data_IF_129837299273
#
_entry.id   IF_129837299273
#
_cell.length_a   1.000
_cell.length_b   1.000
_cell.length_c   1.000
_cell.angle_alpha   90.00
_cell.angle_beta   90.00
_cell.angle_gamma   90.00
#
_symmetry.space_group_name_H-M   'P 1'
#
loop_
_entity.id
_entity.type
_entity.pdbx_description
1 polymer ?
#
# COMPACT_ATOMS: atom_id res chain seq x y z
N UNK A 1 -28.27 21.41 -11.66
CA UNK A 1 -27.35 20.05 -12.69
C UNK A 1 -27.70 19.08 -11.41
N UNK A 2 -27.67 17.38 -11.90
CA UNK A 2 -27.82 16.53 -11.33
C UNK A 2 -26.74 16.39 -10.33
N UNK A 3 -25.42 16.40 -10.91
CA UNK A 3 -24.20 16.81 -9.99
C UNK A 3 -24.08 17.31 -9.16
N UNK A 4 -24.84 18.26 -8.51
CA UNK A 4 -25.01 19.10 -7.23
C UNK A 4 -25.52 18.60 -6.31
N UNK A 5 -26.32 17.77 -6.59
CA UNK A 5 -27.09 16.89 -5.33
C UNK A 5 -26.56 15.78 -4.49
N UNK A 6 -26.33 15.58 -3.32
CA UNK A 6 -25.76 14.65 -2.77
C UNK A 6 -25.99 13.21 -3.22
N UNK A 7 -27.34 12.92 -3.79
CA UNK A 7 -27.27 11.90 -4.64
C UNK A 7 -26.47 11.87 -5.63
N UNK A 8 -26.28 12.88 -6.33
CA UNK A 8 -25.87 12.90 -7.33
C UNK A 8 -23.94 13.02 -7.37
N UNK A 9 -23.63 13.44 -6.26
CA UNK A 9 -21.94 13.44 -6.08
C UNK A 9 -21.86 12.16 -5.59
N UNK A 10 -22.51 11.36 -4.57
CA UNK A 10 -22.55 9.96 -4.51
C UNK A 10 -22.38 8.77 -5.57
N UNK A 11 -23.40 9.30 -6.73
CA UNK A 11 -23.47 8.50 -7.64
C UNK A 11 -22.17 8.69 -8.91
N UNK A 12 -22.17 9.67 -8.98
CA UNK A 12 -20.74 10.04 -9.49
C UNK A 12 -19.47 8.86 -9.01
N UNK A 13 -19.13 9.31 -7.67
CA UNK A 13 -18.28 8.52 -7.16
C UNK A 13 -18.16 7.08 -6.79
N UNK A 14 -19.12 6.87 -7.08
CA UNK A 14 -19.14 5.27 -7.39
C UNK A 14 -19.38 4.43 -8.66
N UNK A 15 -19.92 5.88 -9.79
CA UNK A 15 -19.47 5.49 -11.18
C UNK A 15 -18.02 5.83 -11.35
N UNK A 16 -17.25 6.35 -10.77
CA UNK A 16 -15.47 6.27 -10.83
C UNK A 16 -14.62 5.59 -9.98
N UNK A 17 -15.38 5.27 -8.72
CA UNK A 17 -14.68 3.92 -8.45
C UNK A 17 -14.67 2.77 -9.35
N UNK A 18 -16.20 2.39 -9.78
CA UNK A 18 -16.41 1.19 -10.43
C UNK A 18 -15.35 1.48 -11.65
N UNK A 19 -15.12 1.93 -12.31
CA UNK A 19 -13.74 2.79 -13.48
C UNK A 19 -12.43 2.42 -13.07
N UNK A 20 -12.56 2.83 -11.99
CA UNK A 20 -11.07 2.59 -11.41
C UNK A 20 -10.67 1.09 -10.63
N UNK A 21 -12.09 0.18 -10.37
CA UNK A 21 -11.79 -0.76 -9.51
C UNK A 21 -10.56 -2.15 -10.11
N UNK A 22 -10.97 -2.21 -11.81
CA UNK A 22 -10.11 -3.35 -12.44
C UNK A 22 -8.49 -2.82 -12.33
N UNK A 23 -8.66 -1.65 -13.07
CA UNK A 23 -7.05 -1.27 -12.43
C UNK A 23 -6.41 -1.38 -11.20
N UNK A 24 -7.04 -0.65 -10.29
CA UNK A 24 -6.58 -0.23 -8.69
C UNK A 24 -6.45 -2.38 -8.58
N UNK A 25 -7.22 -3.33 -8.71
CA UNK A 25 -7.44 -4.77 -8.18
C UNK A 25 -5.58 -4.92 -9.12
N UNK A 26 -5.89 -4.87 -10.26
CA UNK A 26 -4.10 -4.65 -11.36
C UNK A 26 -3.35 -4.04 -10.19
N UNK A 27 -3.23 -3.19 -9.81
CA UNK A 27 -1.92 -2.25 -9.10
C UNK A 27 -1.78 -3.33 -7.46
N UNK A 28 -2.97 -3.10 -7.21
CA UNK A 28 -2.66 -4.16 -5.69
C UNK A 28 -2.17 -5.45 -5.67
N UNK A 29 -2.54 -6.08 -7.32
CA UNK A 29 -1.72 -7.38 -7.17
C UNK A 29 -0.45 -7.65 -7.11
N UNK A 30 0.11 -6.23 -7.86
CA UNK A 30 1.81 -6.02 -7.69
C UNK A 30 2.47 -5.49 -6.80
N UNK A 31 1.57 -5.14 -5.93
CA UNK A 31 1.79 -4.62 -4.87
C UNK A 31 2.13 -5.40 -3.02
N UNK A 32 0.68 -6.63 -3.43
CA UNK A 32 0.83 -7.64 -2.84
C UNK A 32 2.60 -8.76 -2.70
N UNK A 33 3.19 -8.41 -4.34
CA UNK A 33 4.24 -9.31 -3.84
C UNK A 33 5.36 -8.54 -3.40
N UNK A 34 5.29 -7.23 -3.93
CA UNK A 34 6.18 -5.98 -3.39
C UNK A 34 6.30 -6.09 -1.98
N UNK A 35 5.04 -6.20 -0.94
CA UNK A 35 5.29 -6.13 0.43
C UNK A 35 5.58 -7.62 0.51
N UNK A 36 5.03 -8.36 0.35
CA UNK A 36 6.03 -9.83 0.49
C UNK A 36 7.21 -10.46 0.29
N UNK A 37 8.06 -9.52 -0.56
CA UNK A 37 9.41 -9.29 -0.88
C UNK A 37 9.73 -8.66 -0.03
N UNK A 38 10.10 -7.40 0.45
CA UNK A 38 10.04 -6.49 1.92
C UNK A 38 9.75 -7.23 2.98
N UNK A 39 8.78 -7.90 2.94
CA UNK A 39 8.66 -8.24 4.94
C UNK A 39 10.28 -9.41 4.55
N UNK A 40 10.57 -10.71 3.79
CA UNK A 40 11.61 -11.28 3.76
C UNK A 40 13.06 -10.50 3.61
N UNK A 41 13.21 -9.63 2.89
CA UNK A 41 14.31 -8.69 2.83
C UNK A 41 14.91 -7.99 4.04
N UNK A 42 13.81 -7.70 4.69
CA UNK A 42 14.01 -6.38 5.76
C UNK A 42 14.14 -7.55 7.09
N UNK A 43 13.58 -8.67 7.14
CA UNK A 43 13.76 -10.18 7.75
C UNK A 43 15.19 -10.35 7.83
N UNK A 44 15.35 -10.41 6.73
CA UNK A 44 17.15 -11.06 6.43
C UNK A 44 17.57 -9.98 7.20
N UNK A 45 17.62 -8.08 6.73
CA UNK A 45 19.19 -7.61 6.97
C UNK A 45 18.67 -7.50 8.43
N UNK A 46 17.49 -7.65 9.04
CA UNK A 46 17.23 -7.27 10.49
C UNK A 46 18.53 -8.10 11.17
N UNK A 47 18.20 -9.41 11.21
CA UNK A 47 18.79 -10.90 11.44
C UNK A 47 20.32 -11.10 11.04
N UNK A 48 20.91 -10.18 9.87
CA UNK A 48 22.23 -9.95 9.59
C UNK A 48 22.43 -9.35 10.39
N UNK A 49 21.85 -7.73 10.61
CA UNK A 49 22.72 -6.75 11.42
C UNK A 49 22.79 -7.37 12.98
N UNK A 50 21.52 -7.44 13.77
CA UNK A 50 21.67 -8.38 14.97
C UNK A 50 23.24 -8.84 14.96
N UNK A 51 23.18 -9.88 14.07
CA UNK A 51 24.48 -10.80 14.26
C UNK A 51 25.48 -10.12 14.44
N UNK A 52 25.91 -9.06 13.84
CA UNK A 52 26.99 -8.42 13.74
C UNK A 52 27.31 -7.37 15.14
N UNK A 53 26.00 -6.87 15.65
CA UNK A 53 25.67 -6.17 16.59
C UNK A 53 26.24 -7.19 17.80
N UNK A 54 25.95 -8.20 17.86
CA UNK A 54 26.00 -8.83 19.03
C UNK A 54 27.76 -9.69 18.72
N UNK A 55 28.25 -10.06 17.95
CA UNK A 55 29.69 -10.05 17.68
C UNK A 55 30.57 -8.98 18.21
N UNK A 56 30.03 -7.11 18.19
CA UNK A 56 30.36 -5.96 18.31
C UNK A 56 30.08 -6.24 19.97
N UNK A 57 29.88 -6.74 20.54
CA UNK A 57 29.51 -6.61 22.55
C UNK A 57 28.33 -5.84 22.40
N UNK A 58 27.42 -4.82 21.93
CA UNK A 58 26.37 -4.11 21.76
C UNK A 58 25.19 -4.64 22.53
N UNK A 59 24.59 -4.23 23.11
CA UNK A 59 23.41 -5.36 23.59
C UNK A 59 22.39 -5.25 22.69
N UNK A 60 21.38 -5.84 22.47
CA UNK A 60 20.65 -6.12 21.44
C UNK A 60 19.38 -4.47 21.71
N UNK A 61 19.01 -3.98 20.38
CA UNK A 61 18.33 -2.91 20.26
C UNK A 61 16.86 -3.42 20.57
N UNK A 62 16.28 -2.33 21.07
CA UNK A 62 14.86 -2.46 21.31
C UNK A 62 14.16 -3.21 20.09
N UNK A 63 13.68 -4.49 20.15
CA UNK A 63 13.46 -5.24 18.65
C UNK A 63 11.76 -4.18 18.86
N UNK A 64 10.98 -3.61 17.56
CA UNK A 64 10.07 -3.32 17.31
C UNK A 64 10.05 -5.15 16.78
N UNK A 65 8.23 -5.81 17.19
CA UNK A 65 8.01 -7.15 16.79
C UNK A 65 7.87 -7.47 15.55
N UNK A 66 8.79 -7.45 14.35
CA UNK A 66 8.68 -6.96 13.17
C UNK A 66 8.07 -8.51 12.40
N UNK A 67 8.63 -9.78 13.06
CA UNK A 67 7.95 -11.17 13.12
C UNK A 67 6.09 -11.08 13.17
N UNK A 68 5.64 -10.52 14.30
CA UNK A 68 4.74 -10.53 14.76
C UNK A 68 3.52 -9.91 14.03
N UNK A 69 3.81 -8.75 13.18
CA UNK A 69 3.67 -7.93 11.98
C UNK A 69 3.81 -8.30 10.50
N UNK A 70 4.32 -9.14 10.59
CA UNK A 70 4.83 -10.10 9.04
C UNK A 70 3.70 -10.77 9.23
N UNK A 71 3.71 -11.92 10.15
CA UNK A 71 2.87 -12.92 10.74
C UNK A 71 1.11 -12.62 10.68
N UNK A 72 0.74 -11.58 10.87
CA UNK A 72 -0.78 -10.73 10.53
C UNK A 72 -0.52 -10.46 9.41
N UNK A 73 0.17 -9.71 8.63
CA UNK A 73 0.21 -9.09 7.15
C UNK A 73 0.36 -10.38 6.55
N UNK A 74 0.61 -11.87 6.35
CA UNK A 74 1.03 -13.05 5.62
C UNK A 74 -0.49 -13.98 5.86
N UNK A 75 -0.98 -14.06 7.31
CA UNK A 75 -2.36 -14.38 7.89
C UNK A 75 -3.88 -13.64 6.96
N UNK A 76 -3.31 -12.20 6.94
CA UNK A 76 -4.77 -11.86 5.94
C UNK A 76 -4.26 -11.71 4.92
N UNK A 77 -3.36 -11.88 4.08
CA UNK A 77 -2.89 -11.88 2.46
C UNK A 77 -3.28 -13.50 2.46
N UNK A 78 -3.07 -14.48 3.19
CA UNK A 78 -3.68 -15.94 3.00
C UNK A 78 -5.26 -16.03 3.10
N UNK A 79 -6.27 -14.89 3.81
CA UNK A 79 -7.23 -15.20 3.71
C UNK A 79 -8.05 -14.69 2.31
N UNK A 80 -7.17 -13.41 2.29
CA UNK A 80 -7.34 -12.37 0.67
C UNK A 80 -7.43 -13.76 -0.49
N UNK A 81 -6.26 -14.49 -0.33
CA UNK A 81 -5.90 -15.41 -1.07
C UNK A 81 -6.83 -15.97 -2.03
N UNK A 82 -7.80 -16.37 -0.43
CA UNK A 82 -9.50 -17.55 -0.59
C UNK A 82 -10.08 -16.88 -1.53
N UNK A 83 -10.28 -15.33 -1.82
CA UNK A 83 -11.57 -15.06 -1.96
C UNK A 83 -11.37 -15.27 -3.99
N UNK A 84 -12.79 -15.06 -3.89
CA UNK A 84 -13.03 -15.38 -5.70
C UNK A 84 -12.54 -14.15 -6.75
N UNK A 85 -12.07 -13.96 -7.40
CA UNK A 85 -11.27 -12.68 -8.09
C UNK A 85 -9.62 -12.23 -7.45
N UNK A 86 -8.79 -13.06 -6.27
CA UNK A 86 -7.74 -13.05 -6.35
C UNK A 86 -6.92 -13.54 -7.29
N UNK A 87 -5.68 -13.18 -8.28
CA UNK A 87 -5.30 -13.16 -9.22
C UNK A 87 -3.93 -13.33 -9.02
N UNK A 88 -3.24 -12.22 -7.48
CA UNK A 88 -1.45 -12.28 -7.60
C UNK A 88 -1.42 -13.87 -6.78
N UNK A 89 -0.40 -13.77 -6.62
CA UNK A 89 0.51 -14.81 -6.31
C UNK A 89 1.38 -14.34 -4.99
N UNK A 90 1.32 -15.62 -3.71
CA UNK A 90 2.06 -15.07 -2.54
C UNK A 90 3.36 -15.38 -3.04
N UNK A 91 3.56 -16.36 -3.80
CA UNK A 91 5.18 -16.36 -3.87
C UNK A 91 6.07 -15.05 -3.85
N UNK A 92 7.19 -15.37 -3.18
CA UNK A 92 8.28 -14.69 -3.28
C UNK A 92 8.82 -13.80 -4.67
N UNK A 93 8.84 -12.52 -4.76
CA UNK A 93 9.09 -11.92 -5.99
C UNK A 93 10.37 -11.65 -5.66
N UNK A 94 11.25 -11.38 -6.93
CA UNK A 94 12.90 -10.73 -7.04
C UNK A 94 12.91 -9.31 -7.15
N UNK A 95 13.86 -9.40 -6.15
CA UNK A 95 14.24 -8.15 -5.34
C UNK A 95 15.28 -7.64 -6.12
N UNK A 96 14.94 -6.32 -6.89
CA UNK A 96 15.85 -5.09 -7.94
C UNK A 96 17.25 -5.14 -6.82
N UNK A 97 17.04 -4.90 -5.42
CA UNK A 97 18.17 -4.11 -4.45
C UNK A 97 19.18 -5.41 -4.58
N UNK A 98 20.39 -4.71 -5.08
CA UNK A 98 21.66 -4.94 -5.07
C UNK A 98 22.11 -5.33 -3.36
N UNK A 99 21.21 -4.50 -2.65
CA UNK A 99 21.77 -4.62 -1.17
C UNK A 99 20.96 -6.20 -0.41
N UNK A 100 20.09 -6.46 -1.51
CA UNK A 100 19.45 -7.72 -0.37
C UNK A 100 20.04 -8.69 -0.96
N UNK A 101 21.49 -9.07 -1.74
CA UNK A 101 21.90 -10.01 -1.58
C UNK A 101 22.85 -9.72 0.45
N UNK A 102 22.32 -10.15 1.26
CA UNK A 102 22.99 -10.70 2.40
C UNK A 102 24.85 -11.56 1.66
N UNK A 103 25.74 -11.72 1.87
CA UNK A 103 26.53 -12.03 1.41
C UNK A 103 26.31 -13.86 1.56
N UNK A 104 25.81 -14.97 0.79
CA UNK A 104 25.71 -16.50 1.29
C UNK A 104 27.64 -16.59 1.50
N UNK A 105 27.23 -16.80 2.49
CA UNK A 105 28.55 -17.03 3.94
C UNK A 105 29.71 -17.80 3.02
N UNK A 106 30.87 -16.50 2.84
CA UNK A 106 31.88 -17.25 1.82
C UNK A 106 32.65 -16.38 3.49
N UNK A 107 33.85 -18.13 3.87
CA UNK A 107 34.61 -17.58 4.99
C UNK A 107 35.30 -16.64 5.28
N UNK A 108 35.41 -16.22 5.81
CA UNK A 108 36.61 -15.02 6.64
C UNK A 108 37.88 -14.75 5.66
N UNK A 109 37.54 -13.35 5.60
CA UNK A 109 38.96 -12.34 5.60
C UNK A 109 38.88 -11.44 5.66
N UNK A 110 39.72 -10.86 6.30
CA UNK A 110 39.97 -9.31 7.46
C UNK A 110 40.49 -8.43 6.21
N UNK A 111 39.92 -6.84 6.27
CA UNK A 111 41.00 -6.08 6.49
C UNK A 111 39.35 -4.67 6.61
N UNK A 112 39.93 -4.23 7.43
CA UNK A 112 39.77 -2.85 7.82
C UNK A 112 38.97 -1.84 6.70
N UNK A 113 37.67 -1.23 7.04
CA UNK A 113 37.22 0.39 6.18
C UNK A 113 36.65 0.98 6.87
N UNK A 114 37.04 2.28 7.38
CA UNK A 114 36.27 2.93 8.11
C UNK A 114 35.17 3.60 7.41
N UNK A 115 34.14 3.87 8.56
CA UNK A 115 32.80 4.52 7.97
C UNK A 115 33.10 5.74 8.39
N UNK A 116 32.91 7.01 7.43
CA UNK A 116 32.74 8.46 7.84
C UNK A 116 31.30 8.70 7.92
N UNK A 117 31.00 9.37 9.64
CA UNK A 117 29.99 9.63 9.90
C UNK A 117 29.08 10.42 9.16
N UNK A 118 28.43 10.82 8.36
CA UNK A 118 27.29 11.67 8.23
C UNK A 118 25.72 11.90 9.21
N UNK A 119 26.58 12.41 10.33
CA UNK A 119 25.32 12.74 10.93
C UNK A 119 24.89 13.62 10.60
N UNK A 120 23.15 13.69 10.29
CA UNK A 120 21.89 14.75 10.10
C UNK A 120 21.10 14.71 10.71
N UNK A 121 21.06 14.62 12.25
CA UNK A 121 19.61 14.58 13.26
C UNK A 121 18.88 16.31 12.74
N UNK A 122 17.89 17.15 11.95
CA UNK A 122 16.56 17.77 12.41
C UNK A 122 15.63 17.19 12.60
N UNK A 123 15.37 17.26 14.27
CA UNK A 123 14.61 18.03 14.99
C UNK A 123 13.59 18.97 14.60
N UNK A 124 12.34 18.19 15.20
CA UNK A 124 11.57 18.85 15.14
C UNK A 124 10.37 19.86 14.01
N UNK A 125 9.26 18.68 13.83
CA UNK A 125 8.14 19.70 13.20
C UNK A 125 7.12 19.24 14.32
N UNK A 126 5.99 20.15 14.65
CA UNK A 126 4.79 19.86 15.64
C UNK A 126 3.97 19.43 15.28
N UNK A 127 3.23 18.76 16.74
CA UNK A 127 2.08 18.47 16.52
C UNK A 127 1.00 18.36 15.43
N UNK A 128 0.59 18.06 14.45
CA UNK A 128 -0.68 18.34 14.14
C UNK A 128 -1.36 17.68 14.90
N UNK A 129 -2.55 18.25 15.33
CA UNK A 129 -3.76 17.96 16.45
C UNK A 129 -4.03 16.98 15.39
N UNK A 130 -4.73 15.76 15.62
CA UNK A 130 -5.60 15.19 15.15
C UNK A 130 -7.24 15.43 14.90
N UNK A 131 -7.52 16.28 13.96
CA UNK A 131 -8.89 16.14 13.70
C UNK A 131 -9.40 15.01 13.69
N UNK A 132 -10.17 15.05 15.01
CA UNK A 132 -11.21 13.67 14.83
C UNK A 132 -12.33 14.40 13.52
N UNK A 133 -11.83 13.14 12.51
CA UNK A 133 -13.09 13.00 11.52
C UNK A 133 -14.38 12.24 12.14
N UNK A 134 -14.91 13.20 12.83
CA UNK A 134 -16.37 12.66 13.59
C UNK A 134 -16.90 12.46 11.76
N UNK A 135 -16.58 11.35 11.49
CA UNK A 135 -17.48 10.95 10.10
C UNK A 135 -19.21 10.40 10.77
N UNK A 136 -19.93 11.77 10.73
CA UNK A 136 -20.94 12.22 11.10
C UNK A 136 -21.94 11.29 10.43
N UNK A 137 -22.21 10.13 10.72
CA UNK A 137 -23.16 9.13 10.58
C UNK A 137 -24.62 9.52 10.38
N UNK A 138 -24.46 10.40 9.62
CA UNK A 138 -26.11 10.73 9.67
C UNK A 138 -26.71 10.20 8.36
N UNK A 139 -27.51 9.23 9.40
CA UNK A 139 -28.60 8.77 9.24
C UNK A 139 -29.46 9.66 8.01
N UNK A 140 -28.77 9.95 7.12
CA UNK A 140 -29.48 10.74 6.03
C UNK A 140 -30.35 9.07 5.45
N UNK A 141 -31.70 9.56 5.29
CA UNK A 141 -32.65 8.06 4.89
C UNK A 141 -31.94 8.14 3.53
N UNK A 142 -31.16 6.93 3.03
CA UNK A 142 -30.23 6.74 1.60
C UNK A 142 -31.24 6.90 0.87
N UNK A 143 -31.80 7.27 0.18
CA UNK A 143 -32.87 7.29 -1.22
C UNK A 143 -32.06 6.46 -2.08
N UNK A 144 -31.99 5.34 -1.90
CA UNK A 144 -31.34 4.12 -3.00
C UNK A 144 -32.01 4.65 -4.72
N UNK A 145 -33.30 4.82 -4.84
CA UNK A 145 -33.57 5.00 -5.89
C UNK A 145 -33.36 6.07 -6.45
N UNK A 146 -33.17 7.38 -5.35
CA UNK A 146 -32.65 8.79 -5.56
C UNK A 146 -31.26 8.78 -6.34
N UNK A 147 -30.06 7.90 -5.58
CA UNK A 147 -28.96 7.57 -6.36
C UNK A 147 -29.00 6.71 -7.11
N UNK A 148 -29.99 5.99 -7.49
CA UNK A 148 -30.06 4.68 -8.97
C UNK A 148 -30.26 5.46 -9.87
N UNK A 149 -31.77 6.33 -9.81
CA UNK A 149 -31.48 7.50 -11.14
C UNK A 149 -30.75 8.35 -11.29
N UNK A 150 -30.18 9.01 -10.30
CA UNK A 150 -28.89 9.97 -10.45
C UNK A 150 -27.74 8.82 -11.20
N UNK A 151 -27.53 7.71 -10.85
CA UNK A 151 -25.74 7.15 -11.12
C UNK A 151 -26.85 6.67 -12.92
N UNK A 152 -28.20 6.34 -13.29
CA UNK A 152 -28.42 6.17 -14.17
C UNK A 152 -28.25 7.37 -15.51
N UNK A 153 -28.19 8.47 -15.04
CA UNK A 153 -27.93 9.78 -15.37
C UNK A 153 -26.73 9.91 -15.38
N UNK A 154 -26.16 9.91 -14.77
CA UNK A 154 -24.80 9.95 -14.70
C UNK A 154 -23.88 9.30 -15.51
N UNK A 155 -24.08 8.16 -15.76
CA UNK A 155 -23.77 7.21 -17.03
C UNK A 155 -23.95 7.56 -18.11
N UNK A 156 -25.30 7.89 -18.16
CA UNK A 156 -25.39 8.49 -19.55
C UNK A 156 -25.02 9.62 -19.86
N UNK A 157 -24.61 10.61 -19.38
CA UNK A 157 -23.87 11.99 -19.29
C UNK A 157 -22.31 11.68 -20.23
N UNK A 158 -22.01 10.77 -19.14
CA UNK A 158 -20.17 10.37 -19.60
C UNK A 158 -19.92 9.61 -20.46
N UNK A 159 -21.17 8.94 -21.29
CA UNK A 159 -21.00 8.02 -22.68
C UNK A 159 -21.37 8.97 -23.87
N UNK A 160 -22.14 10.18 -23.89
CA UNK A 160 -22.68 10.73 -24.97
C UNK A 160 -21.21 11.91 -24.98
N UNK A 161 -19.97 11.59 -25.48
CA UNK A 161 -19.07 11.72 -26.16
C UNK A 161 -18.89 12.71 -27.19
N UNK A 162 -18.94 13.78 -27.65
CA UNK A 162 -19.33 14.18 -29.00
C UNK A 162 -18.78 14.06 -29.74
N UNK A 163 -19.30 13.78 -30.94
CA UNK A 163 -19.20 12.97 -31.97
C UNK A 163 -17.93 13.81 -32.51
N UNK A 164 -16.91 12.90 -33.29
CA UNK A 164 -16.20 13.24 -33.79
C UNK A 164 -16.16 14.38 -34.60
N UNK A 165 -15.31 15.71 -34.58
CA UNK A 165 -15.27 16.71 -35.77
C UNK A 165 -14.75 16.25 -36.61
N UNK A 166 -15.92 16.68 -38.02
CA UNK A 166 -15.73 16.30 -39.30
C UNK A 166 -13.98 17.25 -40.02
N UNK A 167 -13.26 16.89 -39.87
CA UNK A 167 -11.45 16.81 -40.61
C UNK A 167 -12.29 17.84 -41.75
N UNK A 168 -11.88 19.51 -41.78
CA UNK A 168 -11.88 20.14 -42.72
C UNK A 168 -10.41 20.04 -43.13
#
# INVERSE_FOLDING_TARGET
>A
KPWVQPAGHLAMDQHYKLLRADKEIARLNVEILRLITYMVDEERFLVYHEGQLQVEGKGKVQQVDHAHFNGMHMECLTKLSKEVGFMASLSLGVCISKECMVPEAAPSDSKDMVIQEASRCMSGVPLLQDEEDNGVDEDTDIDVEAIADAFETIVHITHDHPAPMPAL
#
